data_IF_243876856407
#
_entry.id   IF_243876856407
#
_cell.length_a   1.000
_cell.length_b   1.000
_cell.length_c   1.000
_cell.angle_alpha   90.00
_cell.angle_beta   90.00
_cell.angle_gamma   90.00
#
_symmetry.space_group_name_H-M   'P 1'
#
loop_
_entity.id
_entity.type
_entity.pdbx_description
1 polymer ?
#
# COMPACT_ATOMS: atom_id res chain seq x y z
N UNK A 1 6.76 -9.08 19.20
CA UNK A 1 6.27 -7.86 19.05
C UNK A 1 4.44 -7.60 18.30
N UNK A 2 4.24 -6.20 18.88
CA UNK A 2 2.88 -6.44 19.26
C UNK A 2 2.35 -5.42 17.45
N UNK A 3 2.02 -6.21 16.69
CA UNK A 3 1.29 -6.25 15.16
C UNK A 3 0.48 -5.26 15.24
N UNK A 4 -0.74 -5.15 15.88
CA UNK A 4 -1.99 -4.45 16.32
C UNK A 4 -1.87 -3.03 16.44
N UNK A 5 -0.59 -3.25 17.70
CA UNK A 5 -0.38 -2.06 18.12
C UNK A 5 0.27 -1.08 17.47
N UNK A 6 1.36 -1.83 16.48
CA UNK A 6 2.42 -0.90 15.40
C UNK A 6 1.38 -0.33 14.53
N UNK A 7 0.10 -1.25 13.83
CA UNK A 7 -0.40 -1.09 12.68
C UNK A 7 -1.40 0.10 13.01
N UNK A 8 -2.35 0.37 13.91
CA UNK A 8 -2.77 1.33 14.53
C UNK A 8 -1.82 2.88 15.16
N UNK A 9 -1.20 2.54 15.31
CA UNK A 9 0.17 3.86 15.31
C UNK A 9 0.27 4.08 13.88
N UNK A 10 0.60 3.37 12.85
CA UNK A 10 1.04 3.99 11.41
C UNK A 10 -0.55 4.24 10.82
N UNK A 11 -1.57 3.47 10.99
CA UNK A 11 -3.19 3.96 10.66
C UNK A 11 -3.66 5.32 11.02
N UNK A 12 -3.50 5.75 12.23
CA UNK A 12 -3.22 6.90 13.00
C UNK A 12 -2.67 8.02 12.09
N UNK A 13 -1.17 7.87 11.78
CA UNK A 13 -0.60 8.75 10.88
C UNK A 13 -0.78 8.53 9.10
N UNK A 14 -0.96 7.50 9.17
CA UNK A 14 -1.63 7.43 7.20
C UNK A 14 -3.19 7.99 6.97
N UNK A 15 -3.97 7.98 8.47
CA UNK A 15 -5.20 9.14 8.20
C UNK A 15 -5.40 10.57 8.41
N UNK A 16 -4.18 10.68 8.89
CA UNK A 16 -4.13 12.95 8.72
C UNK A 16 -3.11 12.58 7.11
N UNK A 17 -2.58 11.72 6.57
CA UNK A 17 -1.46 12.08 5.90
C UNK A 17 -2.12 11.73 4.17
N UNK A 18 -2.83 11.13 4.05
CA UNK A 18 -2.94 10.08 2.67
C UNK A 18 -2.99 11.33 1.69
N UNK A 19 -2.66 12.68 1.62
CA UNK A 19 -1.96 12.80 0.41
C UNK A 19 -0.72 13.00 -0.03
N UNK A 20 0.51 12.69 1.22
CA UNK A 20 1.69 11.90 0.48
C UNK A 20 1.81 11.07 -1.04
N UNK A 21 0.87 10.42 -0.08
CA UNK A 21 1.40 8.34 -0.96
C UNK A 21 0.58 9.17 -2.38
N UNK A 22 -0.70 9.84 -2.68
CA UNK A 22 -1.27 9.86 -3.59
C UNK A 22 -0.21 11.31 -4.58
N UNK A 23 0.79 11.79 -3.96
CA UNK A 23 1.78 12.98 -4.24
C UNK A 23 2.65 11.48 -5.43
N UNK A 24 3.04 10.80 -4.29
CA UNK A 24 3.88 9.90 -4.58
C UNK A 24 3.71 9.13 -6.07
N UNK A 25 2.31 8.88 -5.97
CA UNK A 25 1.67 8.22 -6.99
C UNK A 25 2.01 8.74 -8.50
N UNK A 26 1.78 10.30 -7.76
CA UNK A 26 1.22 11.48 -9.17
C UNK A 26 3.41 11.19 -9.47
N UNK A 27 3.79 11.40 -8.85
CA UNK A 27 5.90 11.21 -8.81
C UNK A 27 5.97 10.08 -9.97
N UNK A 28 5.22 8.72 -9.44
CA UNK A 28 5.99 7.76 -10.42
C UNK A 28 5.30 7.61 -11.61
N UNK A 29 4.04 8.04 -11.54
CA UNK A 29 3.58 8.81 -13.17
C UNK A 29 3.76 9.42 -13.87
N UNK A 30 4.77 10.89 -12.98
CA UNK A 30 5.34 11.56 -13.88
C UNK A 30 6.82 11.05 -14.44
N UNK A 31 7.53 10.48 -13.66
CA UNK A 31 8.88 9.17 -13.93
C UNK A 31 8.13 8.58 -15.16
N UNK A 32 7.35 7.54 -14.95
CA UNK A 32 7.19 6.96 -16.57
C UNK A 32 6.94 7.92 -17.64
N UNK A 33 6.36 9.20 -17.54
CA UNK A 33 6.08 9.80 -18.76
C UNK A 33 7.43 10.43 -19.02
N UNK A 34 8.40 10.90 -18.59
CA UNK A 34 10.21 11.57 -18.71
C UNK A 34 10.96 10.13 -19.06
N UNK A 35 9.83 8.99 -19.18
CA UNK A 35 10.65 7.66 -19.58
C UNK A 35 9.98 8.04 -21.20
N UNK A 36 8.67 8.63 -21.80
CA UNK A 36 8.13 8.44 -23.14
C UNK A 36 6.92 7.47 -22.74
N UNK A 37 6.48 7.22 -21.76
CA UNK A 37 5.34 6.03 -21.89
C UNK A 37 4.19 7.52 -21.94
N UNK A 38 3.28 7.31 -22.13
CA UNK A 38 1.67 8.14 -22.34
C UNK A 38 1.31 7.76 -20.66
N UNK A 39 0.76 9.20 -20.66
CA UNK A 39 0.49 9.52 -19.00
C UNK A 39 -0.97 8.36 -18.59
N UNK A 40 -1.84 7.88 -19.32
CA UNK A 40 -3.26 7.07 -19.35
C UNK A 40 -2.46 5.65 -19.08
N UNK A 41 -1.10 5.00 -19.66
CA UNK A 41 -0.66 3.78 -20.01
C UNK A 41 -0.11 3.93 -18.71
N UNK A 42 1.06 4.92 -18.58
CA UNK A 42 1.78 4.80 -16.91
C UNK A 42 0.55 4.54 -15.83
N UNK A 43 -1.04 4.72 -15.81
CA UNK A 43 -1.41 4.66 -14.61
C UNK A 43 -1.55 3.55 -15.10
N UNK A 44 -1.86 2.96 -15.63
CA UNK A 44 -2.40 1.33 -15.92
C UNK A 44 -1.67 0.56 -15.44
N UNK A 45 0.01 0.75 -15.65
CA UNK A 45 1.38 0.09 -15.58
C UNK A 45 1.06 0.29 -13.98
N UNK A 46 0.98 1.30 -13.38
CA UNK A 46 0.60 2.03 -11.67
C UNK A 46 0.12 0.84 -11.11
N UNK A 47 -1.41 0.56 -11.35
CA UNK A 47 -2.28 -0.07 -11.02
C UNK A 47 -2.10 -1.40 -11.02
N UNK A 48 -1.55 -2.09 -11.98
CA UNK A 48 -1.21 -3.09 -12.48
C UNK A 48 -0.59 -3.43 -11.75
N UNK A 49 0.64 -3.15 -11.40
CA UNK A 49 2.12 -3.58 -10.60
C UNK A 49 1.42 -3.59 -8.91
N UNK A 50 0.37 -2.69 -9.12
CA UNK A 50 0.30 -2.35 -7.50
C UNK A 50 -0.86 -3.92 -6.87
N UNK A 51 -1.81 -3.83 -7.74
CA UNK A 51 -2.56 -4.49 -7.85
C UNK A 51 -1.57 -6.01 -7.06
N UNK A 52 -0.92 -6.52 -8.19
CA UNK A 52 -0.24 -7.82 -7.73
C UNK A 52 0.84 -7.89 -6.85
N UNK A 53 1.14 -6.15 -6.60
CA UNK A 53 2.18 -5.99 -5.38
C UNK A 53 0.99 -6.10 -3.98
N UNK A 54 -0.07 -5.67 -4.09
CA UNK A 54 -0.65 -4.99 -2.56
C UNK A 54 -1.46 -7.21 -2.34
N UNK A 55 -1.55 -7.87 -3.54
CA UNK A 55 -2.14 -9.33 -3.55
C UNK A 55 -0.96 -9.91 -2.75
N UNK A 56 0.41 -10.02 -3.41
CA UNK A 56 1.71 -11.05 -3.33
C UNK A 56 2.68 -10.30 -1.67
N UNK A 57 2.24 -9.37 -1.43
CA UNK A 57 3.31 -9.07 -0.44
C UNK A 57 2.79 -9.63 1.03
N UNK A 58 1.11 -9.68 1.00
CA UNK A 58 1.15 -10.07 2.24
C UNK A 58 1.62 -11.67 2.17
N UNK A 59 1.45 -12.57 1.73
CA UNK A 59 1.76 -13.32 1.40
C UNK A 59 3.54 -13.67 1.68
N UNK A 60 4.25 -12.61 0.97
CA UNK A 60 5.53 -13.04 1.37
C UNK A 60 5.83 -12.49 2.46
N UNK A 61 5.25 -11.46 3.06
CA UNK A 61 5.23 -11.22 4.93
C UNK A 61 5.32 -12.17 5.53
N UNK A 62 3.90 -12.59 5.46
CA UNK A 62 3.65 -14.18 5.96
C UNK A 62 4.38 -14.79 6.19
N UNK A 63 5.02 -15.42 5.32
CA UNK A 63 6.05 -16.44 5.14
C UNK A 63 7.17 -16.37 5.42
N UNK A 64 7.72 -14.54 5.30
CA UNK A 64 9.02 -14.40 6.09
C UNK A 64 8.73 -14.51 7.94
N UNK A 65 7.50 -13.95 8.07
CA UNK A 65 7.76 -14.15 9.70
C UNK A 65 7.32 -15.76 10.51
N UNK A 66 6.75 -16.62 9.44
CA UNK A 66 6.97 -17.64 9.89
C UNK A 66 8.22 -18.76 10.08
N UNK A 67 9.56 -18.12 9.31
CA UNK A 67 10.57 -18.48 9.22
C UNK A 67 11.46 -17.77 9.42
N UNK A 68 10.93 -17.61 11.04
CA UNK A 68 11.98 -15.97 11.64
C UNK A 68 13.08 -16.47 12.55
N UNK A 69 14.41 -16.23 12.46
CA UNK A 69 15.22 -16.73 13.75
C UNK A 69 15.64 -15.08 14.58
N UNK A 70 15.80 -15.67 15.88
CA UNK A 70 16.47 -14.58 16.66
C UNK A 70 16.93 -13.16 16.58
N UNK A 71 18.10 -13.62 15.35
CA UNK A 71 19.00 -12.45 14.84
C UNK A 71 17.51 -11.64 14.14
N UNK A 72 17.06 -12.28 13.39
CA UNK A 72 15.63 -11.39 12.63
C UNK A 72 14.95 -11.08 12.79
N UNK A 73 14.40 -11.03 14.71
CA UNK A 73 13.78 -10.34 15.35
C UNK A 73 14.28 -9.09 15.78
N UNK A 74 15.65 -8.51 15.62
CA UNK A 74 15.59 -7.94 15.75
C UNK A 74 15.25 -6.62 14.71
N UNK A 75 15.31 -7.18 13.10
CA UNK A 75 14.76 -6.15 12.04
C UNK A 75 13.31 -6.47 11.54
N UNK A 76 12.69 -7.16 12.46
CA UNK A 76 10.95 -7.47 12.16
C UNK A 76 10.34 -6.63 12.31
N UNK A 77 10.96 -5.05 13.40
CA UNK A 77 10.22 -3.85 13.78
C UNK A 77 10.21 -3.11 12.40
N UNK A 78 10.97 -2.79 11.78
CA UNK A 78 11.39 -1.93 10.81
C UNK A 78 10.89 -2.83 9.15
N UNK A 79 11.27 -3.97 9.20
CA UNK A 79 10.46 -4.80 7.97
C UNK A 79 9.18 -4.51 7.77
N UNK A 80 8.10 -4.23 9.09
CA UNK A 80 6.89 -4.37 9.17
C UNK A 80 6.14 -3.23 9.22
N UNK A 81 7.12 -2.25 9.10
CA UNK A 81 6.39 -0.23 9.01
C UNK A 81 6.98 -0.42 7.55
N UNK A 82 7.48 -0.95 6.88
CA UNK A 82 7.88 -0.88 5.26
C UNK A 82 6.75 -1.63 4.76
N UNK A 83 6.44 -2.37 5.58
CA UNK A 83 5.53 -3.50 4.60
C UNK A 83 4.51 -2.65 4.91
N UNK A 84 3.95 -2.00 6.00
CA UNK A 84 2.59 -1.03 6.06
C UNK A 84 2.73 -0.28 4.89
N UNK A 85 3.43 0.51 4.86
CA UNK A 85 3.51 1.44 4.14
C UNK A 85 3.75 1.25 2.49
N UNK A 86 4.55 0.33 2.13
CA UNK A 86 4.01 -0.46 0.47
C UNK A 86 3.09 -0.81 0.17
N UNK A 87 2.60 -1.56 1.25
CA UNK A 87 1.15 -2.04 1.04
C UNK A 87 0.05 -1.02 1.57
N UNK A 88 -0.25 0.19 2.11
CA UNK A 88 -0.62 1.52 2.41
C UNK A 88 -0.74 1.42 0.57
N UNK A 89 0.37 1.94 0.11
CA UNK A 89 0.10 2.62 -1.24
C UNK A 89 -0.43 2.05 -2.55
N UNK A 90 -0.27 0.08 -2.07
CA UNK A 90 -0.44 -0.42 -3.44
C UNK A 90 -2.25 -0.71 -3.12
N UNK A 91 -2.78 -0.86 -1.88
CA UNK A 91 -4.34 -0.99 -1.76
C UNK A 91 -4.87 0.45 -2.17
N UNK A 92 -3.96 1.44 -1.99
CA UNK A 92 -4.90 2.79 -2.51
C UNK A 92 -4.43 3.44 -3.92
N UNK A 93 -3.44 2.58 -4.47
CA UNK A 93 -3.31 2.80 -6.13
C UNK A 93 -4.03 1.46 -6.46
N UNK A 94 -4.31 0.47 -6.26
CA UNK A 94 -5.11 -0.46 -6.49
C UNK A 94 -6.66 -0.31 -6.17
N UNK A 95 -7.15 0.59 -5.48
CA UNK A 95 -8.39 1.29 -4.90
C UNK A 95 -9.00 2.25 -6.49
N UNK A 96 -7.92 2.86 -6.30
CA UNK A 96 -7.89 3.92 -7.31
C UNK A 96 -8.41 3.99 -8.67
N UNK A 97 -7.87 2.72 -9.22
CA UNK A 97 -8.80 2.33 -10.43
C UNK A 97 -10.02 2.04 -10.42
N UNK A 98 -10.79 1.82 -9.13
CA UNK A 98 -12.33 1.92 -9.26
C UNK A 98 -12.94 3.05 -9.30
N UNK A 99 -12.37 4.41 -8.62
CA UNK A 99 -12.74 5.42 -8.30
C UNK A 99 -12.47 6.60 -9.47
N UNK A 100 -11.53 6.18 -9.84
CA UNK A 100 -11.15 7.40 -11.20
C UNK A 100 -10.48 6.68 -12.44
N UNK A 101 -10.78 6.81 -13.78
CA UNK A 101 -10.04 6.97 -14.93
C UNK A 101 -8.61 7.21 -15.25
N UNK A 102 -7.81 6.70 -15.71
CA UNK A 102 -6.81 7.48 -16.39
C UNK A 102 -6.60 8.10 -17.31
N UNK A 103 -7.89 8.00 -17.78
CA UNK A 103 -7.84 9.36 -18.25
C UNK A 103 -8.42 11.11 -17.49
N UNK A 104 -9.51 10.29 -16.68
CA UNK A 104 -10.19 11.56 -15.50
C UNK A 104 -8.15 12.35 -15.13
N UNK A 105 -7.40 11.27 -14.09
CA UNK A 105 -6.16 11.88 -13.58
C UNK A 105 -5.10 12.28 -14.55
N UNK A 106 -5.19 11.75 -15.44
CA UNK A 106 -4.43 12.82 -16.73
C UNK A 106 -5.09 14.07 -17.27
N UNK A 107 -6.37 14.19 -17.81
CA UNK A 107 -6.36 15.14 -18.76
C UNK A 107 -7.47 16.17 -17.49
N UNK A 108 -7.97 16.04 -16.30
CA UNK A 108 -8.52 16.34 -15.47
C UNK A 108 -10.21 16.06 -16.39
N UNK A 109 -10.71 14.95 -16.94
CA UNK A 109 -11.99 14.86 -17.81
C UNK A 109 -13.18 14.74 -16.50
N UNK A 110 -14.57 15.09 -16.76
CA UNK A 110 -15.67 15.01 -16.18
C UNK A 110 -15.39 15.46 -14.37
N UNK A 111 -14.46 16.33 -14.41
CA UNK A 111 -15.14 17.10 -13.13
C UNK A 111 -14.69 16.91 -11.71
N UNK A 112 -13.61 15.90 -11.95
CA UNK A 112 -12.95 14.76 -11.13
C UNK A 112 -11.32 15.55 -10.94
N UNK A 113 -11.10 15.64 -10.34
CA UNK A 113 -9.53 16.48 -9.76
C UNK A 113 -8.68 15.51 -9.65
N UNK A 114 -8.57 14.29 -9.57
CA UNK A 114 -7.96 13.05 -8.66
C UNK A 114 -8.24 13.19 -6.89
N UNK A 115 -8.66 13.71 -6.37
CA UNK A 115 -9.02 13.95 -4.78
C UNK A 115 -9.36 12.36 -4.66
N UNK A 116 -9.95 11.52 -5.31
CA UNK A 116 -10.51 10.24 -5.14
C UNK A 116 -9.41 8.87 -4.86
N UNK A 117 -8.06 9.59 -5.16
CA UNK A 117 -7.06 8.69 -5.00
C UNK A 117 -6.93 9.10 -3.61
N UNK A 118 -6.77 10.28 -2.97
CA UNK A 118 -6.75 10.44 -1.66
C UNK A 118 -7.73 10.11 -0.64
N UNK A 119 -8.72 9.76 -0.92
CA UNK A 119 -9.84 9.22 -0.22
C UNK A 119 -9.59 7.66 0.17
N UNK A 120 -8.94 6.83 -1.28
CA UNK A 120 -8.76 5.44 -1.57
C UNK A 120 -7.70 4.59 -0.31
N UNK A 121 -6.87 5.80 0.13
CA UNK A 121 -5.97 5.85 1.40
C UNK A 121 -6.79 5.22 2.21
N UNK A 122 -7.83 5.80 2.62
CA UNK A 122 -8.20 5.71 4.23
C UNK A 122 -9.11 4.16 3.76
N UNK A 123 -9.58 3.58 3.07
CA UNK A 123 -10.16 2.39 2.59
C UNK A 123 -8.71 1.07 3.00
N UNK A 124 -7.71 1.64 2.76
CA UNK A 124 -6.26 0.69 2.96
C UNK A 124 -5.84 0.61 4.60
N UNK A 125 -6.44 1.80 5.74
CA UNK A 125 -6.47 1.75 7.04
C UNK A 125 -7.17 -0.03 7.45
N UNK A 126 -8.33 -0.41 7.11
CA UNK A 126 -9.19 -1.13 7.59
C UNK A 126 -8.84 -2.82 7.00
N UNK A 127 -7.97 -2.56 6.09
CA UNK A 127 -7.31 -3.95 5.42
C UNK A 127 -6.01 -4.06 6.13
N UNK A 128 -4.80 -3.00 6.82
CA UNK A 128 -3.54 -3.17 7.21
C UNK A 128 -3.93 -4.11 8.51
N UNK A 129 -5.18 -3.05 9.34
CA UNK A 129 -5.34 -3.71 10.54
C UNK A 129 -6.01 -5.10 10.77
N UNK A 130 -6.88 -5.40 9.28
CA UNK A 130 -7.10 -7.33 9.30
C UNK A 130 -5.89 -7.76 9.22
N UNK A 131 -4.81 -7.61 7.91
CA UNK A 131 -4.10 -8.32 7.99
C UNK A 131 -2.73 -8.29 9.54
N UNK A 132 -2.77 -6.77 10.38
CA UNK A 132 -1.71 -7.19 11.58
C UNK A 132 -2.62 -8.16 12.57
N UNK A 133 -4.10 -8.65 12.42
CA UNK A 133 -4.53 -9.92 13.06
C UNK A 133 -4.09 -10.89 12.29
N UNK A 134 -3.62 -11.16 11.03
CA UNK A 134 -3.77 -12.39 10.56
C UNK A 134 -2.39 -12.46 11.12
N UNK A 135 -0.96 -11.24 10.87
CA UNK A 135 -0.14 -11.57 10.79
C UNK A 135 0.26 -11.81 12.60
N UNK A 136 -0.34 -11.73 13.35
CA UNK A 136 -0.76 -12.24 14.66
C UNK A 136 -0.50 -13.40 15.23
N UNK A 137 -1.68 -14.10 14.77
CA UNK A 137 -2.19 -15.31 14.39
C UNK A 137 -1.38 -16.13 14.08
N UNK A 138 -0.79 -16.10 12.88
CA UNK A 138 0.18 -16.64 11.81
C UNK A 138 1.66 -16.85 12.59
N UNK A 139 2.30 -16.02 13.44
CA UNK A 139 3.65 -15.91 14.46
C UNK A 139 3.15 -17.14 15.92
N UNK A 140 1.73 -16.82 16.22
CA UNK A 140 1.46 -18.05 17.18
C UNK A 140 1.81 -19.35 17.16
N UNK A 141 1.33 -19.67 15.99
CA UNK A 141 1.22 -20.97 15.65
C UNK A 141 2.32 -21.32 14.97
N UNK A 142 3.54 -20.52 14.48
CA UNK A 142 4.75 -20.47 14.40
C UNK A 142 5.49 -21.22 15.35
N UNK A 143 5.37 -20.73 16.99
CA UNK A 143 5.66 -21.10 18.21
C UNK A 143 5.68 -22.01 18.85
N UNK A 144 4.33 -22.68 18.46
CA UNK A 144 3.77 -24.13 18.63
C UNK A 144 4.44 -25.34 17.97
#
# INVERSE_FOLDING_TARGET
MNFIKSTLKFSILGFLIPGITAIFLLGIQMFLSALGIECTTSWKIIWTVTIISGISLPFIFGNYITNITDEKLKTLKLKYKIFCLIEYICIQASFGCYFSSSNTLCYVSDGQNGLELVFTAWLAIPILIILSFIFKETISYAEE
#
